data_IF_560238223407
#
_entry.id   IF_560238223407
#
_cell.length_a   1.000
_cell.length_b   1.000
_cell.length_c   1.000
_cell.angle_alpha   90.00
_cell.angle_beta   90.00
_cell.angle_gamma   90.00
#
_symmetry.space_group_name_H-M   'P 1'
#
loop_
_entity.id
_entity.type
_entity.pdbx_description
1 polymer ?
#
# COMPACT_ATOMS: atom_id res chain seq x y z
N UNK A 1 -9.45 12.20 -15.58
CA UNK A 1 -7.82 12.88 -15.22
C UNK A 1 -7.88 14.61 -15.84
N UNK A 2 -7.58 15.06 -14.81
CA UNK A 2 -7.71 16.16 -15.07
C UNK A 2 -6.01 16.76 -14.67
N UNK A 3 -5.46 18.17 -14.88
CA UNK A 3 -4.12 18.73 -14.49
C UNK A 3 -4.30 19.16 -13.17
N UNK A 4 -2.99 18.97 -11.98
CA UNK A 4 -2.90 19.32 -10.84
C UNK A 4 -3.37 17.77 -9.90
N UNK A 5 -4.26 17.10 -10.40
CA UNK A 5 -4.71 16.33 -9.38
C UNK A 5 -4.00 15.06 -9.14
N UNK A 6 -4.12 14.59 -7.87
CA UNK A 6 -3.46 13.17 -6.97
C UNK A 6 -3.87 11.83 -7.16
N UNK A 7 -2.92 11.38 -7.83
CA UNK A 7 -3.99 9.99 -8.28
C UNK A 7 -3.24 8.87 -7.81
N UNK A 8 -3.62 8.07 -6.65
CA UNK A 8 -3.25 6.88 -6.00
C UNK A 8 -3.60 5.72 -7.65
N UNK A 9 -2.41 4.96 -7.98
CA UNK A 9 -2.04 3.98 -9.06
C UNK A 9 -2.05 2.87 -8.79
N UNK A 10 -2.74 1.69 -9.12
CA UNK A 10 -2.98 0.72 -9.42
C UNK A 10 -2.65 -0.07 -10.60
N UNK A 11 -1.66 -0.92 -10.97
CA UNK A 11 -1.60 -0.80 -12.81
C UNK A 11 -0.88 -2.43 -12.85
N UNK A 12 -0.76 -2.75 -14.09
CA UNK A 12 -0.50 -4.10 -14.60
C UNK A 12 0.36 -3.40 -15.95
N UNK A 13 1.28 -3.66 -16.03
CA UNK A 13 2.04 -3.28 -17.44
C UNK A 13 1.48 -3.87 -18.78
N UNK A 14 1.41 -5.55 -17.78
CA UNK A 14 1.16 -6.20 -19.17
C UNK A 14 -0.12 -6.28 -19.38
N UNK A 15 -1.07 -6.21 -18.65
CA UNK A 15 -2.76 -5.85 -19.38
C UNK A 15 -2.56 -4.32 -20.11
N UNK A 16 -1.64 -3.30 -19.79
CA UNK A 16 -1.65 -2.13 -20.61
C UNK A 16 -1.66 -2.56 -22.26
N UNK A 17 -0.58 -3.63 -22.54
CA UNK A 17 0.11 -4.01 -23.66
C UNK A 17 1.35 -4.02 -23.96
N UNK A 18 1.49 -3.28 -24.96
CA UNK A 18 3.17 -3.28 -25.67
C UNK A 18 3.01 -1.99 -25.93
N UNK A 19 4.08 -1.18 -24.66
CA UNK A 19 4.43 0.59 -25.05
C UNK A 19 5.79 0.71 -25.07
N UNK A 20 6.55 0.80 -26.01
CA UNK A 20 7.69 1.62 -26.39
C UNK A 20 8.13 1.93 -24.84
N UNK A 21 9.45 1.88 -24.68
CA UNK A 21 9.88 2.14 -23.10
C UNK A 21 9.67 1.53 -22.36
N UNK A 22 8.10 0.72 -22.06
CA UNK A 22 7.66 -0.30 -21.20
C UNK A 22 7.07 1.04 -19.67
N UNK A 23 7.38 0.64 -18.77
CA UNK A 23 6.63 1.00 -17.42
C UNK A 23 6.80 2.67 -17.48
N UNK A 24 8.31 3.42 -18.18
CA UNK A 24 8.75 4.72 -18.21
C UNK A 24 7.63 5.22 -19.16
N UNK A 25 7.36 5.30 -19.74
CA UNK A 25 6.36 5.48 -21.48
C UNK A 25 4.93 5.57 -20.45
N UNK A 26 4.57 4.87 -19.33
CA UNK A 26 3.48 4.68 -18.92
C UNK A 26 3.15 5.68 -17.39
N UNK A 27 4.70 5.70 -17.07
CA UNK A 27 4.72 6.66 -16.04
C UNK A 27 4.80 8.37 -16.26
N UNK A 28 5.39 8.48 -17.78
CA UNK A 28 5.40 9.54 -17.91
C UNK A 28 4.11 10.07 -18.75
N UNK A 29 3.30 9.38 -19.50
CA UNK A 29 2.17 9.63 -19.65
C UNK A 29 1.54 9.61 -18.91
N UNK A 30 1.23 9.36 -17.65
CA UNK A 30 0.06 9.55 -16.46
C UNK A 30 1.11 11.22 -16.22
N UNK A 31 2.38 11.33 -15.53
CA UNK A 31 2.52 12.61 -15.26
C UNK A 31 2.13 13.30 -15.82
N UNK A 32 2.70 13.48 -17.39
CA UNK A 32 2.19 14.76 -18.13
C UNK A 32 0.90 14.75 -18.30
N UNK A 33 -0.18 13.93 -18.17
CA UNK A 33 -1.58 14.08 -18.19
C UNK A 33 -1.77 15.05 -16.87
N UNK A 34 -0.96 14.76 -15.85
CA UNK A 34 -1.33 15.38 -14.30
C UNK A 34 -0.37 16.99 -14.72
N UNK A 35 0.38 16.78 -15.64
CA UNK A 35 0.99 18.39 -15.32
C UNK A 35 2.29 18.49 -14.34
N UNK A 36 2.47 19.46 -13.94
CA UNK A 36 3.46 20.12 -13.00
C UNK A 36 2.84 20.01 -11.50
N UNK A 37 1.79 20.77 -11.60
CA UNK A 37 1.17 20.77 -10.03
C UNK A 37 0.37 19.30 -9.79
N UNK A 38 0.51 17.99 -10.37
CA UNK A 38 0.00 16.96 -10.31
C UNK A 38 1.02 15.92 -9.79
N UNK A 39 0.10 15.41 -9.11
CA UNK A 39 0.95 14.31 -7.82
C UNK A 39 0.49 12.73 -8.71
N UNK A 40 1.72 11.71 -8.46
CA UNK A 40 1.63 10.39 -8.73
C UNK A 40 2.17 9.79 -7.94
N UNK A 41 1.12 8.85 -7.18
CA UNK A 41 1.65 8.01 -6.27
C UNK A 41 0.82 7.20 -6.52
N UNK A 42 1.98 5.87 -5.96
CA UNK A 42 2.06 3.95 -6.06
C UNK A 42 2.35 3.63 -4.63
N UNK A 43 1.42 2.31 -4.38
CA UNK A 43 1.82 1.68 -3.31
C UNK A 43 3.88 1.04 -3.72
N UNK A 44 4.00 0.71 -2.61
CA UNK A 44 5.35 -0.06 -2.85
C UNK A 44 5.84 -0.69 -1.64
N UNK A 45 4.92 -1.79 -1.68
CA UNK A 45 5.05 -2.65 -0.49
C UNK A 45 6.07 -3.39 -0.81
N UNK A 46 6.66 -3.91 0.55
CA UNK A 46 8.06 -4.77 0.75
C UNK A 46 7.18 -6.44 1.53
N UNK A 47 6.37 -7.40 1.07
CA UNK A 47 5.81 -7.77 2.14
C UNK A 47 6.82 -9.39 2.49
N UNK A 48 7.87 -8.62 1.81
CA UNK A 48 8.70 -10.23 1.75
C UNK A 48 9.88 -10.03 3.27
N UNK A 49 9.82 -8.45 3.77
CA UNK A 49 10.16 -8.13 5.16
C UNK A 49 9.25 -8.01 6.40
N UNK A 50 8.57 -9.84 6.32
CA UNK A 50 8.22 -9.97 7.25
C UNK A 50 8.07 -11.70 7.64
N UNK A 51 7.91 -12.13 8.94
CA UNK A 51 8.15 -13.71 9.34
C UNK A 51 6.38 -14.07 9.15
N UNK A 52 5.57 -13.76 8.69
CA UNK A 52 4.50 -13.80 8.65
C UNK A 52 4.09 -13.95 7.11
N UNK A 53 4.28 -13.32 6.28
CA UNK A 53 4.06 -13.29 5.00
C UNK A 53 3.86 -14.56 4.27
N UNK A 54 3.16 -14.35 2.96
CA UNK A 54 3.35 -15.67 1.85
C UNK A 54 4.78 -15.58 1.25
N UNK A 55 5.31 -14.83 1.16
CA UNK A 55 6.83 -14.86 0.37
C UNK A 55 7.39 -14.81 1.39
N UNK A 56 7.54 -14.93 2.67
CA UNK A 56 8.78 -15.15 3.96
C UNK A 56 8.38 -17.16 3.67
N UNK A 57 7.27 -17.77 4.15
CA UNK A 57 6.84 -18.61 4.28
C UNK A 57 7.28 -19.49 3.01
N UNK A 58 7.18 -19.14 1.78
CA UNK A 58 7.61 -19.97 0.51
C UNK A 58 9.00 -19.39 0.95
N UNK A 59 9.92 -18.68 1.34
CA UNK A 59 10.93 -18.95 0.78
C UNK A 59 12.18 -20.10 2.03
N UNK A 60 11.25 -20.27 3.18
CA UNK A 60 11.69 -20.85 4.74
C UNK A 60 10.73 -22.01 4.04
N UNK A 61 10.03 -22.54 2.92
CA UNK A 61 9.86 -23.88 2.63
C UNK A 61 10.68 -25.23 2.81
N UNK A 62 10.59 -26.15 3.73
CA UNK A 62 11.38 -27.15 3.75
C UNK A 62 12.36 -27.04 4.41
N UNK A 63 12.60 -26.00 5.11
CA UNK A 63 14.11 -25.42 5.53
C UNK A 63 14.05 -26.22 7.42
N UNK A 64 14.70 -26.48 7.66
CA UNK A 64 15.19 -26.78 9.20
C UNK A 64 15.07 -25.91 9.97
N UNK A 65 14.67 -25.96 11.20
CA UNK A 65 14.28 -25.34 12.65
C UNK A 65 15.79 -23.80 12.62
N UNK A 66 16.80 -24.59 12.41
CA UNK A 66 18.73 -23.31 12.55
C UNK A 66 18.63 -22.91 11.13
N UNK A 67 18.30 -23.96 9.97
CA UNK A 67 17.81 -22.75 8.21
C UNK A 67 17.75 -21.72 8.28
N UNK A 68 16.24 -22.13 9.17
CA UNK A 68 15.30 -21.01 9.25
C UNK A 68 15.23 -19.86 10.40
N UNK A 69 16.04 -20.10 11.48
CA UNK A 69 16.96 -18.89 12.38
C UNK A 69 17.95 -19.01 11.39
N UNK A 70 18.48 -18.85 10.52
CA UNK A 70 19.96 -18.42 9.89
C UNK A 70 19.28 -17.39 8.84
N UNK A 71 18.08 -18.10 8.17
CA UNK A 71 17.38 -17.38 7.04
C UNK A 71 17.05 -15.91 7.88
N UNK A 72 16.06 -15.69 9.01
CA UNK A 72 15.91 -14.62 9.57
C UNK A 72 16.41 -14.17 10.02
N UNK A 73 18.21 -14.39 10.78
CA UNK A 73 18.93 -13.43 11.23
C UNK A 73 19.71 -12.48 9.84
N UNK A 74 19.61 -13.19 9.06
CA UNK A 74 19.87 -12.46 7.66
C UNK A 74 19.59 -11.17 7.06
N UNK A 75 17.76 -11.32 7.07
CA UNK A 75 17.27 -10.71 6.46
C UNK A 75 17.33 -8.98 6.53
N UNK A 76 17.67 -8.78 5.44
CA UNK A 76 17.80 -7.25 5.40
C UNK A 76 16.98 -6.07 6.37
N UNK A 77 17.50 -5.33 6.96
CA UNK A 77 16.59 -4.15 7.27
C UNK A 77 15.87 -3.28 5.77
N UNK A 78 14.80 -3.01 6.11
CA UNK A 78 14.12 -1.92 4.94
C UNK A 78 14.88 -0.36 4.75
N UNK A 79 14.87 -0.32 3.78
CA UNK A 79 15.97 1.28 3.51
C UNK A 79 14.74 1.70 2.07
N UNK A 80 14.17 2.77 2.49
CA UNK A 80 13.46 3.67 1.36
C UNK A 80 13.78 3.59 -0.34
N UNK A 81 15.25 4.07 0.15
CA UNK A 81 15.90 4.21 -0.90
C UNK A 81 16.29 3.02 -1.96
N UNK A 82 16.77 2.16 -1.16
CA UNK A 82 17.64 0.67 -1.93
C UNK A 82 16.25 -0.53 -1.57
N UNK A 83 15.25 -0.69 -1.18
CA UNK A 83 14.76 -1.95 -1.17
C UNK A 83 13.83 -2.28 -2.07
N UNK A 84 13.52 -2.86 -2.94
CA UNK A 84 12.83 -3.46 -4.08
C UNK A 84 11.26 -3.86 -3.73
N UNK A 85 10.24 -3.34 -4.59
CA UNK A 85 9.32 -3.73 -4.05
C UNK A 85 8.72 -5.04 -4.48
N UNK A 86 7.87 -5.50 -3.75
CA UNK A 86 7.00 -7.25 -4.21
C UNK A 86 5.63 -7.32 -4.56
N UNK A 87 5.57 -7.52 -5.49
CA UNK A 87 4.20 -7.66 -6.19
C UNK A 87 3.57 -6.58 -6.60
N UNK A 88 4.24 -4.98 -6.83
CA UNK A 88 3.88 -3.95 -7.15
C UNK A 88 3.63 -3.64 -8.38
N UNK A 89 4.01 -4.71 -9.04
CA UNK A 89 4.07 -4.27 -10.87
C UNK A 89 5.40 -3.39 -11.17
N UNK A 90 5.69 -3.15 -12.56
CA UNK A 90 6.82 -2.49 -12.99
C UNK A 90 6.69 -1.01 -13.20
N UNK A 91 5.74 -0.82 -13.17
CA UNK A 91 5.21 0.59 -13.40
C UNK A 91 5.27 1.07 -11.56
N UNK A 92 5.12 0.76 -10.26
CA UNK A 92 5.17 1.11 -9.54
C UNK A 92 6.70 1.01 -9.14
N UNK A 93 7.67 0.41 -9.72
CA UNK A 93 8.82 -0.22 -9.38
C UNK A 93 9.90 0.91 -9.79
N UNK A 94 9.30 1.57 -11.12
CA UNK A 94 9.78 2.20 -12.16
C UNK A 94 9.59 3.61 -11.56
N UNK A 95 8.40 4.40 -11.03
CA UNK A 95 7.78 5.13 -10.07
C UNK A 95 8.77 5.97 -8.85
N UNK A 96 8.63 4.72 -7.72
CA UNK A 96 9.65 4.86 -6.85
C UNK A 96 11.13 5.11 -7.24
N UNK A 97 11.89 5.36 -8.05
CA UNK A 97 12.98 5.44 -8.18
C UNK A 97 13.41 6.23 -9.60
N UNK A 98 12.15 7.12 -9.97
CA UNK A 98 12.76 8.61 -10.27
C UNK A 98 12.75 9.63 -9.45
N UNK A 99 13.62 10.21 -10.49
CA UNK A 99 14.26 11.21 -9.81
C UNK A 99 13.37 12.25 -9.11
N UNK A 100 13.50 12.67 -7.68
CA UNK A 100 12.20 13.46 -6.96
C UNK A 100 11.49 12.35 -6.30
N UNK A 101 11.31 11.52 -6.82
CA UNK A 101 10.31 10.49 -5.99
C UNK A 101 10.71 10.54 -4.65
N UNK A 102 9.55 10.63 -3.69
CA UNK A 102 9.54 10.82 -2.21
C UNK A 102 9.05 8.69 -1.77
N UNK A 103 9.77 7.98 -1.18
CA UNK A 103 9.01 7.03 -0.38
C UNK A 103 8.97 6.74 0.94
N UNK A 104 7.78 6.94 1.75
CA UNK A 104 7.74 6.53 2.90
C UNK A 104 8.34 5.65 4.02
N UNK A 105 8.77 5.69 5.26
CA UNK A 105 9.40 4.91 6.36
C UNK A 105 8.71 3.22 6.45
N UNK A 106 7.38 3.51 5.59
CA UNK A 106 6.58 2.48 6.73
C UNK A 106 7.55 1.18 6.47
N UNK A 107 8.23 -0.07 6.96
CA UNK A 107 8.70 -1.36 6.53
C UNK A 107 8.70 -2.40 5.35
N UNK A 108 6.71 -2.22 5.21
CA UNK A 108 5.96 -3.67 4.80
C UNK A 108 4.98 -2.55 3.96
N UNK A 109 4.42 -1.62 4.16
CA UNK A 109 3.24 -1.23 3.34
C UNK A 109 3.87 0.16 2.92
N UNK A 110 4.87 0.68 2.48
CA UNK A 110 5.69 1.85 1.87
C UNK A 110 4.41 2.65 0.83
N UNK A 111 4.52 3.87 0.40
CA UNK A 111 3.89 3.92 -0.65
C UNK A 111 5.01 5.02 -1.33
N UNK A 112 5.22 5.39 -2.57
CA UNK A 112 6.27 6.54 -3.15
C UNK A 112 5.03 7.57 -3.71
N UNK A 113 5.60 8.70 -3.95
CA UNK A 113 5.37 10.00 -4.65
C UNK A 113 5.79 10.73 -5.32
N UNK A 114 5.55 11.37 -6.64
CA UNK A 114 6.26 12.74 -7.04
C UNK A 114 5.35 13.48 -7.74
N UNK A 115 5.28 14.26 -7.14
CA UNK A 115 5.00 15.84 -7.43
C UNK A 115 4.55 16.81 -6.02
N UNK A 116 4.03 17.72 -6.46
CA UNK A 116 4.08 19.08 -5.20
C UNK A 116 3.62 18.36 -4.16
N UNK A 117 2.15 17.73 -3.87
CA UNK A 117 1.82 17.15 -2.87
C UNK A 117 2.73 15.80 -2.22
N UNK A 118 3.62 15.36 -2.75
CA UNK A 118 4.48 14.25 -2.61
C UNK A 118 4.88 14.22 -0.61
N UNK A 119 5.64 15.26 -0.67
CA UNK A 119 5.83 15.92 0.73
C UNK A 119 5.05 15.22 2.05
N UNK A 120 3.69 16.46 1.98
CA UNK A 120 3.08 15.62 3.22
C UNK A 120 2.09 14.82 3.04
N UNK A 121 2.35 13.64 1.49
CA UNK A 121 1.70 12.73 1.40
C UNK A 121 2.21 11.83 2.71
N UNK A 122 3.55 11.85 2.01
CA UNK A 122 4.66 10.48 2.52
C UNK A 122 5.17 10.82 3.78
N UNK A 123 5.49 12.23 4.37
CA UNK A 123 6.17 12.50 5.68
C UNK A 123 5.33 11.29 6.71
N UNK A 124 6.47 11.27 7.83
CA UNK A 124 5.69 10.90 9.15
C UNK A 124 4.75 9.24 8.63
N UNK A 125 4.79 8.81 8.18
CA UNK A 125 4.20 7.11 7.49
C UNK A 125 4.51 6.46 9.02
N UNK A 126 3.57 5.93 10.17
CA UNK A 126 4.21 5.78 11.29
C UNK A 126 4.59 4.49 11.44
N UNK A 127 5.28 3.47 11.87
CA UNK A 127 5.74 2.10 12.23
C UNK A 127 4.69 1.71 12.32
N UNK A 128 4.15 1.68 13.36
CA UNK A 128 2.82 1.20 13.94
C UNK A 128 1.28 1.50 13.54
N UNK A 129 1.53 1.43 12.05
CA UNK A 129 0.80 2.15 11.21
C UNK A 129 0.50 1.91 9.86
N UNK A 130 0.17 0.42 9.56
CA UNK A 130 -0.04 0.37 7.92
C UNK A 130 -0.39 1.00 6.79
N UNK A 131 -1.63 1.58 7.10
CA UNK A 131 -2.26 1.08 6.40
C UNK A 131 -3.68 2.51 7.11
N UNK A 132 -3.54 2.88 8.16
CA UNK A 132 -4.56 3.57 8.77
C UNK A 132 -4.48 4.57 8.76
N UNK A 133 -4.78 5.88 9.55
CA UNK A 133 -4.96 7.91 9.87
C UNK A 133 -4.04 8.26 10.06
N UNK A 134 -2.22 7.51 10.26
CA UNK A 134 -0.99 7.54 10.24
C UNK A 134 -0.26 7.30 9.14
N UNK A 135 -0.95 6.57 8.35
CA UNK A 135 -0.37 6.62 7.01
C UNK A 135 -0.78 7.37 5.61
N UNK A 136 -0.35 7.23 4.33
CA UNK A 136 -0.40 7.97 3.06
C UNK A 136 -1.91 7.49 2.76
N UNK A 137 -2.49 6.84 3.25
CA UNK A 137 -4.08 6.37 2.85
C UNK A 137 -5.03 7.55 3.49
N UNK A 138 -4.46 7.86 4.44
CA UNK A 138 -5.61 8.98 5.38
C UNK A 138 -5.75 10.51 4.44
N UNK A 139 -3.66 10.43 4.17
CA UNK A 139 -3.50 12.13 3.51
C UNK A 139 -3.94 12.06 2.03
N UNK A 140 -3.84 11.13 1.79
CA UNK A 140 -4.89 10.75 0.09
C UNK A 140 -6.23 11.07 0.28
N UNK A 141 -6.71 10.60 1.48
CA UNK A 141 -8.28 10.95 1.91
C UNK A 141 -8.48 12.51 1.59
N UNK A 142 -8.06 13.28 2.41
CA UNK A 142 -7.78 14.61 3.02
C UNK A 142 -7.09 15.15 2.05
N UNK A 143 -6.48 14.16 0.79
CA UNK A 143 -5.79 15.58 -0.41
C UNK A 143 -6.92 15.58 -1.18
N UNK A 144 -8.20 14.77 -1.42
CA UNK A 144 -9.17 14.51 -2.73
C UNK A 144 -8.44 13.93 -3.41
N UNK A 145 -7.60 12.61 -3.17
CA UNK A 145 -6.82 12.06 -3.97
C UNK A 145 -7.83 10.77 -5.01
N UNK A 146 -7.67 10.95 -6.13
CA UNK A 146 -8.32 9.75 -7.10
C UNK A 146 -7.28 8.84 -7.50
N UNK A 147 -8.43 7.31 -7.22
CA UNK A 147 -7.89 6.00 -7.52
C UNK A 147 -8.15 5.82 -8.78
N UNK A 148 -6.65 4.98 -9.59
CA UNK A 148 -7.10 4.68 -11.25
C UNK A 148 -6.28 2.94 -10.98
N UNK A 149 -7.31 2.49 -11.38
CA UNK A 149 -6.92 1.05 -11.25
C UNK A 149 -7.06 0.85 -12.54
N UNK A 150 -5.82 0.37 -13.25
CA UNK A 150 -5.17 0.49 -15.04
C UNK A 150 -4.86 -1.11 -15.03
N UNK A 151 -5.85 -1.62 -16.01
CA UNK A 151 -5.74 -3.43 -15.72
C UNK A 151 -5.52 -4.65 -14.52
N UNK A 152 -6.23 -3.77 -13.68
CA UNK A 152 -5.80 -4.53 -12.44
C UNK A 152 -7.19 -4.31 -11.90
N UNK A 153 -8.12 -5.35 -11.20
CA UNK A 153 -9.33 -5.62 -10.29
C UNK A 153 -9.07 -4.60 -8.99
N UNK A 154 -10.44 -4.74 -8.29
CA UNK A 154 -10.63 -4.01 -6.93
C UNK A 154 -9.61 -4.70 -5.98
N UNK A 155 -9.41 -6.31 -6.58
CA UNK A 155 -8.72 -6.90 -5.36
C UNK A 155 -7.39 -5.94 -4.83
N UNK A 156 -6.81 -5.44 -5.81
CA UNK A 156 -5.30 -4.24 -5.77
C UNK A 156 -5.78 -3.22 -4.52
N UNK A 157 -6.98 -2.78 -4.68
CA UNK A 157 -7.37 -1.09 -4.46
C UNK A 157 -6.91 -1.39 -3.27
N UNK A 158 -5.54 -0.87 -2.74
CA UNK A 158 -5.13 -0.48 -1.02
C UNK A 158 -6.24 0.64 -0.44
N UNK A 159 -6.75 1.19 -1.25
CA UNK A 159 -7.77 2.62 -0.45
C UNK A 159 -8.62 1.65 0.41
N UNK A 160 -8.94 0.90 -0.03
CA UNK A 160 -10.28 -0.12 1.07
C UNK A 160 -9.33 -0.36 2.21
N UNK A 161 -8.27 -0.62 2.36
CA UNK A 161 -7.41 -0.97 3.98
C UNK A 161 -8.08 0.44 4.89
N UNK A 162 -7.82 1.44 4.38
CA UNK A 162 -8.61 2.29 4.89
C UNK A 162 -9.36 2.53 5.90
N UNK A 163 -10.89 1.67 4.99
CA UNK A 163 -11.90 1.57 5.69
C UNK A 163 -12.00 0.52 6.76
N UNK A 164 -10.71 -0.13 6.58
CA UNK A 164 -10.90 -1.37 7.70
C UNK A 164 -10.32 -0.96 9.16
N UNK A 165 -9.62 0.48 9.61
CA UNK A 165 -9.77 0.80 10.50
C UNK A 165 -11.02 1.80 10.86
N UNK A 166 -11.60 2.19 9.74
CA UNK A 166 -12.69 2.81 10.12
C UNK A 166 -14.08 2.21 10.66
N UNK A 167 -14.35 1.17 9.86
CA UNK A 167 -15.77 0.41 10.08
C UNK A 167 -16.26 0.03 11.52
N UNK A 168 -15.41 -0.10 12.48
CA UNK A 168 -15.38 -0.27 13.71
C UNK A 168 -14.60 0.36 14.84
N UNK A 169 -15.06 0.29 15.81
CA UNK A 169 -14.07 1.33 16.69
C UNK A 169 -13.06 0.28 17.17
N UNK A 170 -13.30 -0.84 17.42
CA UNK A 170 -12.45 -1.65 17.52
C UNK A 170 -12.29 -3.15 16.30
N UNK A 171 -11.40 -2.86 15.42
CA UNK A 171 -11.19 -3.41 14.33
C UNK A 171 -10.49 -4.93 15.14
N UNK A 172 -10.30 -6.45 14.32
CA UNK A 172 -9.62 -6.97 14.60
C UNK A 172 -7.86 -6.77 14.54
N UNK A 173 -7.16 -6.97 15.22
CA UNK A 173 -5.51 -6.34 15.53
C UNK A 173 -4.65 -8.04 15.27
N UNK A 174 -3.61 -7.74 14.82
CA UNK A 174 -2.57 -9.10 15.18
C UNK A 174 -0.95 -8.00 15.32
N UNK A 175 -0.01 -8.65 15.73
CA UNK A 175 1.78 -8.67 15.78
C UNK A 175 1.84 -8.67 13.91
N UNK A 176 2.73 -7.53 14.37
CA UNK A 176 3.67 -7.78 12.82
C UNK A 176 4.90 -7.68 13.29
N UNK A 177 5.73 -8.13 12.55
CA UNK A 177 7.08 -7.77 12.59
C UNK A 177 8.12 -7.50 11.01
N UNK A 178 9.25 -6.74 11.03
CA UNK A 178 9.59 -6.02 10.34
C UNK A 178 11.57 -6.11 10.53
N UNK A 179 12.24 -6.03 9.47
CA UNK A 179 13.64 -5.66 9.97
C UNK A 179 13.91 -4.73 9.62
N UNK A 180 14.45 -3.82 10.10
CA UNK A 180 14.56 -2.23 10.44
C UNK A 180 15.78 -2.05 11.04
N UNK A 181 16.41 -0.60 10.41
CA UNK A 181 17.98 -0.24 11.24
C UNK A 181 17.47 1.03 11.57
N UNK A 182 17.63 1.04 12.70
CA UNK A 182 17.47 2.69 13.46
C UNK A 182 18.47 3.41 13.82
N UNK A 183 19.68 3.02 12.93
CA UNK A 183 20.97 3.58 13.35
C UNK A 183 22.13 2.30 14.10
N UNK A 184 21.45 1.39 14.91
CA UNK A 184 21.96 0.32 15.60
C UNK A 184 22.73 -1.11 14.68
N UNK A 185 22.00 -1.02 13.17
CA UNK A 185 22.30 -1.97 12.60
C UNK A 185 20.69 -2.52 12.47
N UNK A 186 20.72 -3.82 11.81
CA UNK A 186 19.55 -4.43 11.21
C UNK A 186 18.88 -5.24 12.51
N UNK A 187 17.75 -4.90 13.06
CA UNK A 187 17.12 -5.42 14.16
C UNK A 187 15.54 -5.72 13.68
N UNK A 188 14.82 -7.08 13.98
CA UNK A 188 13.80 -7.29 14.23
C UNK A 188 12.97 -6.19 15.44
N UNK A 189 11.63 -5.73 14.65
CA UNK A 189 10.62 -4.59 15.17
C UNK A 189 9.69 -5.09 15.25
N UNK A 190 8.75 -5.30 16.57
CA UNK A 190 7.49 -5.60 16.70
C UNK A 190 6.98 -5.12 16.78
N UNK A 191 5.33 -4.87 15.78
CA UNK A 191 4.24 -4.04 16.18
C UNK A 191 3.29 -4.52 16.17
N UNK A 192 2.15 -3.87 16.39
CA UNK A 192 0.37 -4.38 16.77
C UNK A 192 -0.11 -3.27 15.98
N UNK A 193 -1.37 -4.06 14.85
CA UNK A 193 -1.82 -2.89 13.95
C UNK A 193 -2.69 -3.66 13.02
N UNK A 194 -3.97 -3.13 13.23
CA UNK A 194 -5.44 -3.77 12.26
C UNK A 194 -4.84 -4.79 11.19
N UNK A 195 -5.57 -6.25 11.62
CA UNK A 195 -5.30 -7.30 10.63
C UNK A 195 -5.85 -7.12 9.47
N UNK A 196 -5.07 -6.85 8.44
CA UNK A 196 -5.91 -5.79 7.14
C UNK A 196 -6.21 -7.13 6.36
N UNK A 197 -7.00 -7.41 5.59
CA UNK A 197 -7.79 -8.68 4.75
C UNK A 197 -8.59 -8.14 3.59
N UNK A 198 -7.62 -8.49 2.61
CA UNK A 198 -7.82 -8.30 1.36
C UNK A 198 -9.08 -9.38 0.21
N UNK A 199 -9.43 -10.12 0.90
CA UNK A 199 -9.94 -11.06 0.72
C UNK A 199 -11.31 -11.02 -0.33
N UNK A 200 -12.37 -10.19 0.65
CA UNK A 200 -13.57 -9.84 -0.08
C UNK A 200 -13.26 -8.83 -1.02
N UNK A 201 -12.31 -7.74 -1.13
CA UNK A 201 -11.67 -6.71 -1.96
C UNK A 201 -13.20 -6.51 -3.49
N UNK A 202 -12.62 -7.77 -3.83
CA UNK A 202 -13.49 -8.08 -5.37
C UNK A 202 -15.08 -8.21 -5.80
N UNK A 203 -15.64 -8.26 -4.45
CA UNK A 203 -17.11 -7.98 -4.33
C UNK A 203 -16.98 -6.94 -3.57
N UNK A 204 -16.90 -6.33 -2.94
CA UNK A 204 -16.84 -4.66 -2.44
C UNK A 204 -16.70 -4.04 -3.35
N UNK A 205 -15.81 -4.13 -3.83
CA UNK A 205 -15.41 -3.29 -5.37
C UNK A 205 -16.46 -3.24 -6.23
N UNK A 206 -16.86 -4.56 -6.57
CA UNK A 206 -18.41 -4.87 -7.55
C UNK A 206 -19.46 -4.39 -7.14
N UNK A 207 -19.65 -4.00 -6.31
CA UNK A 207 -20.72 -3.32 -5.79
C UNK A 207 -20.34 -2.17 -5.67
N UNK A 208 -19.58 -1.59 -5.31
CA UNK A 208 -18.92 -0.24 -5.30
C UNK A 208 -19.01 0.49 -6.99
N UNK A 209 -18.64 -0.51 -7.83
CA UNK A 209 -19.17 -0.31 -8.93
C UNK A 209 -20.40 -0.26 -9.64
N UNK A 210 -21.52 -0.52 -9.29
CA UNK A 210 -22.59 -0.16 -9.65
C UNK A 210 -23.41 0.93 -8.82
N UNK A 211 -22.63 2.01 -7.64
CA UNK A 211 -23.15 2.67 -7.58
C UNK A 211 -23.71 4.46 -8.62
N UNK A 212 -22.51 4.15 -9.64
CA UNK A 212 -22.38 5.02 -10.64
C UNK A 212 -21.46 6.32 -10.11
N UNK A 213 -20.23 5.94 -8.90
CA UNK A 213 -19.74 6.89 -8.49
C UNK A 213 -18.07 6.45 -9.32
N UNK A 214 -17.94 5.39 -10.73
CA UNK A 214 -16.94 5.15 -10.83
C UNK A 214 -16.76 5.42 -12.46
N UNK A 215 -16.14 5.86 -12.90
CA UNK A 215 -15.58 6.37 -14.53
C UNK A 215 -14.78 5.69 -15.22
N UNK A 216 -15.34 4.60 -16.22
CA UNK A 216 -14.67 3.18 -16.79
C UNK A 216 -13.97 4.17 -17.72
N UNK A 217 -12.70 3.41 -18.74
CA UNK A 217 -12.02 3.71 -20.02
C UNK A 217 -10.87 3.03 -20.17
N UNK A 218 -10.22 3.20 -21.05
CA UNK A 218 -9.25 2.24 -21.57
C UNK A 218 -7.67 2.83 -21.12
N UNK A 219 -6.62 1.99 -20.99
CA UNK A 219 -5.25 2.70 -20.66
C UNK A 219 -4.49 1.83 -21.42
N UNK A 220 -4.29 2.11 -22.74
CA UNK A 220 -3.51 1.34 -23.84
C UNK A 220 -4.87 0.10 -23.91
N UNK A 221 -4.66 -1.41 -23.71
CA UNK A 221 -5.80 -2.23 -24.18
C UNK A 221 -6.13 -2.62 -22.97
N UNK A 222 -5.54 -2.12 -21.47
CA UNK A 222 -6.32 -2.55 -20.31
C UNK A 222 -7.58 -1.32 -20.32
N UNK A 223 -8.76 -2.43 -19.31
CA UNK A 223 -9.85 -1.89 -18.83
C UNK A 223 -9.41 -0.83 -17.58
N UNK A 224 -9.80 0.46 -17.50
CA UNK A 224 -9.23 1.15 -16.53
C UNK A 224 -10.44 1.44 -15.72
N UNK A 225 -10.62 1.85 -14.09
CA UNK A 225 -10.95 2.85 -13.46
C UNK A 225 -10.86 3.80 -12.73
N UNK A 226 -11.58 4.91 -12.85
CA UNK A 226 -11.09 6.08 -11.85
C UNK A 226 -11.89 6.72 -11.07
N UNK A 227 -11.82 6.74 -10.05
CA UNK A 227 -12.93 6.80 -8.76
C UNK A 227 -12.56 7.84 -7.59
N UNK A 228 -12.99 9.16 -6.83
CA UNK A 228 -12.51 9.46 -5.65
C UNK A 228 -12.34 8.39 -4.58
N UNK A 229 -11.21 8.33 -4.29
CA UNK A 229 -10.48 7.48 -2.75
C UNK A 229 -11.56 7.74 -1.58
N UNK A 230 -11.56 8.74 -1.15
CA UNK A 230 -12.72 9.00 -0.17
C UNK A 230 -14.31 8.55 -0.44
N UNK A 231 -14.61 9.07 -1.62
CA UNK A 231 -15.90 8.15 -1.93
C UNK A 231 -15.68 6.44 -1.95
N UNK A 232 -15.03 5.94 -1.96
CA UNK A 232 -14.84 4.18 -2.28
C UNK A 232 -14.12 3.86 -0.71
N UNK A 233 -13.73 4.66 0.03
CA UNK A 233 -13.22 4.47 1.35
C UNK A 233 -14.99 4.83 2.27
N UNK A 234 -15.52 5.74 2.17
CA UNK A 234 -16.64 5.70 2.81
C UNK A 234 -17.67 4.54 2.76
N UNK A 235 -18.06 4.12 1.06
CA UNK A 235 -18.74 3.03 0.72
C UNK A 235 -18.07 1.93 1.59
N UNK A 236 -16.73 1.44 1.65
CA UNK A 236 -16.43 0.00 1.90
C UNK A 236 -16.55 0.07 3.53
N UNK A 237 -16.38 1.48 4.52
CA UNK A 237 -16.71 1.32 5.75
C UNK A 237 -18.13 1.02 5.91
N UNK A 238 -19.06 1.06 4.70
CA UNK A 238 -20.39 1.02 5.34
C UNK A 238 -20.40 -0.85 4.91
N UNK A 239 -19.99 -1.10 3.70
CA UNK A 239 -19.90 -2.32 3.15
C UNK A 239 -19.58 -3.36 3.85
N UNK A 240 -18.47 -2.89 4.84
CA UNK A 240 -17.67 -3.75 5.95
C UNK A 240 -18.39 -3.96 6.95
N UNK A 241 -19.04 -2.83 7.51
CA UNK A 241 -20.23 -3.27 8.63
C UNK A 241 -21.19 -3.83 8.06
N UNK A 242 -22.08 -4.00 7.19
CA UNK A 242 -22.75 -5.16 6.35
C UNK A 242 -21.92 -6.15 6.12
N UNK A 243 -21.02 -6.88 5.99
CA UNK A 243 -20.75 -7.97 5.11
C UNK A 243 -19.75 -8.60 6.83
N UNK A 244 -18.85 -7.85 6.95
CA UNK A 244 -17.74 -8.77 8.54
C UNK A 244 -18.64 -8.95 9.26
N UNK A 245 -19.15 -10.45 9.44
CA UNK A 245 -19.40 -10.32 11.28
C UNK A 245 -18.22 -10.46 12.16
N UNK A 246 -18.36 -10.30 13.43
CA UNK A 246 -17.66 -10.19 14.02
C UNK A 246 -16.99 -11.44 14.61
N UNK A 247 -16.50 -11.96 14.20
CA UNK A 247 -15.48 -13.57 14.44
C UNK A 247 -15.17 -13.00 15.77
N UNK A 248 -15.52 -14.03 17.13
CA UNK A 248 -14.50 -13.55 18.40
C UNK A 248 -12.93 -14.11 18.31
N UNK A 249 -11.99 -13.45 17.38
CA UNK A 249 -10.55 -14.09 17.71
C UNK A 249 -9.95 -12.93 19.19
N UNK A 250 -9.71 -14.15 19.75
CA UNK A 250 -9.11 -13.91 21.12
C UNK A 250 -8.13 -12.61 21.14
N UNK A 251 -7.78 -11.78 22.36
CA UNK A 251 -7.54 -10.39 22.58
C UNK A 251 -6.35 -10.58 22.41
N UNK A 252 -5.25 -9.96 21.83
CA UNK A 252 -3.79 -9.59 22.04
C UNK A 252 -3.25 -8.89 22.66
N UNK A 253 -2.77 -9.60 24.10
CA UNK A 253 -2.00 -8.57 25.51
C UNK A 253 -0.96 -7.69 24.24
N UNK A 254 -1.29 -6.02 24.77
CA UNK A 254 -0.35 -5.09 24.24
C UNK A 254 1.25 -5.71 24.90
N UNK A 255 2.32 -5.19 24.54
CA UNK A 255 3.67 -5.43 24.80
C UNK A 255 4.06 -3.90 25.09
N UNK A 256 5.06 -3.25 25.79
CA UNK A 256 5.25 -2.77 26.65
C UNK A 256 5.89 -1.71 24.98
N UNK A 257 5.68 -0.24 25.15
CA UNK A 257 6.11 0.67 24.34
C UNK A 257 7.76 0.51 24.15
N UNK A 258 8.59 0.59 22.87
CA UNK A 258 9.79 1.26 22.47
C UNK A 258 10.10 2.80 22.51
N UNK A 259 10.03 3.31 23.97
CA UNK A 259 10.40 4.49 24.02
C UNK A 259 12.09 4.49 23.88
N UNK A 260 12.17 5.17 22.75
CA UNK A 260 13.71 5.74 22.94
C UNK A 260 13.44 7.54 22.20
N UNK A 261 14.11 7.86 22.97
CA UNK A 261 14.98 8.63 23.03
C UNK A 261 15.50 9.73 22.38
N UNK A 262 14.50 10.86 22.67
CA UNK A 262 15.13 12.15 22.08
C UNK A 262 16.50 12.69 22.83
N UNK A 263 17.17 12.80 22.37
CA UNK A 263 18.79 13.49 22.79
C UNK A 263 19.51 14.39 21.88
#
# INVERSE_FOLDING_TARGET
>A
MEFGQVILLHSSLRSIGRCDGGAATVAGALRNRLGADGTLVVPTGTSANSDTSPLYRAAVAGMGADEVASYRSRMPAYDPASTPTNLMGRIAEHVRTLPGALRSAHPQTSFAAIGPQAPPIIDGHARDCLLGERSPLARLYDAGALVLLAGVGYDKCTAFHLAEYRYRPDPPRRRYRAVVDDGQGPGWCEFADVDVDSGDFAALGADFDRTGAVRHGRVGAAEARLFPLATAVDYAVDWFRAHRTTGRRTAVCEPAACRGAAG
#
